data_IF_921342134243
#
_entry.id   IF_921342134243
#
_cell.length_a   1.000
_cell.length_b   1.000
_cell.length_c   1.000
_cell.angle_alpha   90.00
_cell.angle_beta   90.00
_cell.angle_gamma   90.00
#
_symmetry.space_group_name_H-M   'P 1'
#
loop_
_entity.id
_entity.type
_entity.pdbx_description
1 polymer ?
#
# COMPACT_ATOMS: atom_id res chain seq x y z
N UNK A 1 25.50 -19.16 17.34
CA UNK A 1 24.22 -19.52 16.67
C UNK A 1 23.66 -18.29 16.61
N UNK A 2 23.82 -16.66 16.02
CA UNK A 2 22.70 -16.19 16.21
C UNK A 2 22.25 -15.70 14.55
N UNK A 3 21.14 -15.80 14.60
CA UNK A 3 20.74 -15.62 13.16
C UNK A 3 20.93 -14.25 12.52
N UNK A 4 22.04 -14.72 10.67
CA UNK A 4 21.79 -14.15 9.73
C UNK A 4 19.99 -13.73 9.31
N UNK A 5 19.18 -12.63 10.33
CA UNK A 5 18.22 -12.20 9.91
C UNK A 5 19.18 -10.81 8.79
N UNK A 6 18.91 -11.08 7.34
CA UNK A 6 19.42 -10.08 6.39
C UNK A 6 19.48 -8.66 7.11
N UNK A 7 20.50 -7.55 6.84
CA UNK A 7 20.54 -6.40 6.94
C UNK A 7 19.17 -5.73 6.71
N UNK A 8 18.05 -5.63 6.96
CA UNK A 8 16.96 -5.21 6.02
C UNK A 8 17.70 -3.62 5.92
N UNK A 9 17.87 -3.08 4.40
CA UNK A 9 18.81 -2.01 4.61
C UNK A 9 19.10 -0.70 5.53
N UNK A 10 19.97 -0.43 5.94
CA UNK A 10 20.85 0.48 6.97
C UNK A 10 19.52 1.48 6.74
N UNK A 11 19.15 2.13 5.66
CA UNK A 11 18.31 3.13 5.47
C UNK A 11 16.85 3.31 6.21
N UNK A 12 16.21 1.81 5.95
CA UNK A 12 15.22 1.97 6.22
C UNK A 12 15.18 1.49 7.81
N UNK A 13 16.39 0.59 8.30
CA UNK A 13 16.58 1.44 9.89
C UNK A 13 16.08 2.55 10.39
N UNK A 14 16.89 3.50 9.92
CA UNK A 14 17.09 4.79 9.85
C UNK A 14 15.92 5.51 9.99
N UNK A 15 15.30 5.66 8.94
CA UNK A 15 14.18 5.95 8.95
C UNK A 15 12.69 5.34 9.85
N UNK A 16 12.62 4.24 9.97
CA UNK A 16 12.00 3.80 11.33
C UNK A 16 12.23 4.42 12.99
N UNK A 17 13.20 4.25 12.91
CA UNK A 17 13.98 4.98 14.14
C UNK A 17 13.46 6.34 14.38
N UNK A 18 13.86 6.92 12.83
CA UNK A 18 12.92 8.50 12.56
C UNK A 18 11.60 9.01 12.66
N UNK A 19 11.17 7.79 12.36
CA UNK A 19 9.54 7.92 12.90
C UNK A 19 9.04 7.94 14.32
N UNK A 20 10.07 7.52 14.99
CA UNK A 20 9.54 7.34 16.57
C UNK A 20 7.96 6.92 16.63
N UNK A 21 7.43 7.37 17.82
CA UNK A 21 6.42 6.54 18.29
C UNK A 21 5.18 6.67 16.86
N UNK A 22 5.18 7.17 16.20
CA UNK A 22 4.40 7.21 14.66
C UNK A 22 4.80 5.67 14.16
N UNK A 23 5.46 4.79 13.98
CA UNK A 23 5.61 3.90 13.82
C UNK A 23 5.04 2.91 14.16
N UNK A 24 5.06 2.57 15.92
CA UNK A 24 4.84 1.77 16.94
C UNK A 24 3.23 2.06 16.63
N UNK A 25 2.41 3.11 17.21
CA UNK A 25 1.20 3.43 16.94
C UNK A 25 0.58 2.74 15.82
N UNK A 26 1.44 3.03 14.73
CA UNK A 26 0.64 2.09 13.29
C UNK A 26 0.87 1.24 12.76
N UNK A 27 1.93 0.27 13.63
CA UNK A 27 2.03 -1.13 12.99
C UNK A 27 1.23 -1.93 14.36
N UNK A 28 1.36 -0.93 15.46
CA UNK A 28 0.72 -1.64 16.86
C UNK A 28 -0.65 -1.14 16.67
N UNK A 29 -1.13 -0.60 16.09
CA UNK A 29 -2.53 -0.20 15.84
C UNK A 29 -4.22 -1.25 16.24
N UNK A 30 -5.09 -1.02 16.74
CA UNK A 30 -5.88 -1.83 17.13
C UNK A 30 -6.66 -2.65 16.18
N UNK A 31 -6.64 -2.15 14.96
CA UNK A 31 -6.93 -2.57 13.76
C UNK A 31 -6.32 -3.66 13.18
N UNK A 32 -5.15 -4.10 13.83
CA UNK A 32 -3.74 -4.72 13.00
C UNK A 32 -3.63 -6.00 14.62
N UNK A 33 -4.01 -5.28 15.36
CA UNK A 33 -3.78 -6.48 16.47
C UNK A 33 -5.51 -7.31 16.56
N UNK A 34 -6.82 -6.56 16.13
CA UNK A 34 -7.94 -7.56 16.36
C UNK A 34 -7.84 -8.51 14.88
N UNK A 35 -7.45 -7.93 13.56
CA UNK A 35 -7.28 -8.68 12.75
C UNK A 35 -5.94 -10.18 12.54
N UNK A 36 -5.29 -10.16 13.43
CA UNK A 36 -4.32 -10.87 14.03
C UNK A 36 -4.69 -11.89 15.11
N UNK A 37 -5.77 -11.56 16.61
CA UNK A 37 -6.46 -12.33 16.69
C UNK A 37 -7.73 -12.72 16.35
N UNK A 38 -8.37 -12.34 15.32
CA UNK A 38 -9.66 -12.56 14.75
C UNK A 38 -10.87 -12.06 14.98
N UNK A 39 -10.85 -10.97 16.19
CA UNK A 39 -11.72 -10.14 16.97
C UNK A 39 -12.48 -9.15 16.31
N UNK A 40 -11.65 -8.64 15.01
CA UNK A 40 -11.83 -7.66 13.90
C UNK A 40 -13.25 -7.89 13.29
N UNK A 41 -14.21 -6.74 13.79
CA UNK A 41 -15.32 -6.56 13.60
C UNK A 41 -15.80 -6.83 11.70
N UNK A 42 -16.32 -7.71 11.26
CA UNK A 42 -16.04 -7.82 9.43
C UNK A 42 -16.77 -6.35 8.94
N UNK A 43 -16.95 -5.82 9.39
CA UNK A 43 -17.52 -4.38 9.22
C UNK A 43 -16.87 -3.26 8.83
N UNK A 44 -15.66 -3.80 9.63
CA UNK A 44 -15.06 -2.66 9.80
C UNK A 44 -13.53 -3.14 8.99
N UNK A 45 -13.05 -4.63 8.46
CA UNK A 45 -12.67 -5.54 7.67
C UNK A 45 -13.19 -4.80 5.74
N UNK A 46 -14.63 -4.89 5.92
CA UNK A 46 -14.71 -4.69 4.66
C UNK A 46 -14.52 -2.95 4.37
N UNK A 47 -15.09 -2.24 5.26
CA UNK A 47 -14.70 -0.80 5.40
C UNK A 47 -13.23 -0.89 5.02
N UNK A 48 -11.99 -1.12 5.21
CA UNK A 48 -10.86 -0.88 5.03
C UNK A 48 -10.80 -1.86 3.29
N UNK A 49 -11.35 -2.93 2.74
CA UNK A 49 -10.80 -2.88 1.49
C UNK A 49 -11.80 -2.28 0.97
N UNK A 50 -13.06 -1.43 1.31
CA UNK A 50 -13.10 -0.49 0.27
C UNK A 50 -12.50 0.34 0.02
N UNK A 51 -11.60 1.12 0.99
CA UNK A 51 -10.65 2.10 1.05
C UNK A 51 -9.42 1.72 0.30
N UNK A 52 -8.74 0.56 0.64
CA UNK A 52 -7.64 0.09 0.10
C UNK A 52 -7.43 -0.44 -1.45
N UNK A 53 -8.81 -0.50 -1.98
CA UNK A 53 -9.10 -0.97 -3.25
C UNK A 53 -8.95 0.45 -4.56
N UNK A 54 -9.37 1.71 -3.55
CA UNK A 54 -9.02 3.18 -3.89
C UNK A 54 -7.76 3.50 -3.63
N UNK A 55 -6.78 2.51 -2.32
CA UNK A 55 -5.52 3.22 -2.04
C UNK A 55 -4.75 2.38 -3.41
N UNK A 56 -5.13 1.26 -3.68
CA UNK A 56 -4.58 0.25 -4.81
C UNK A 56 -4.35 0.71 -5.90
N UNK A 57 -5.95 1.24 -6.56
CA UNK A 57 -5.77 2.43 -7.72
C UNK A 57 -4.55 3.21 -7.98
N UNK A 58 -4.71 4.15 -6.63
CA UNK A 58 -3.36 5.38 -7.15
C UNK A 58 -2.03 4.58 -6.62
N UNK A 59 -1.80 3.12 -6.15
CA UNK A 59 -0.49 3.02 -5.74
C UNK A 59 0.30 2.12 -6.62
N UNK A 60 -1.11 1.56 -7.86
CA UNK A 60 -0.53 0.71 -9.32
C UNK A 60 -0.21 2.28 -9.84
N UNK A 61 -0.96 3.63 -10.22
CA UNK A 61 -0.16 4.21 -10.75
C UNK A 61 1.36 4.94 -10.18
N UNK A 62 1.41 4.80 -8.93
CA UNK A 62 2.67 5.42 -8.18
C UNK A 62 3.84 4.36 -8.54
N UNK A 63 3.76 2.76 -8.67
CA UNK A 63 4.45 1.86 -9.36
C UNK A 63 5.01 2.26 -10.66
N UNK A 64 3.37 2.26 -11.46
CA UNK A 64 4.05 2.78 -13.03
C UNK A 64 4.65 3.95 -13.19
N UNK A 65 4.43 4.95 -12.42
CA UNK A 65 5.66 6.29 -12.35
C UNK A 65 6.78 5.70 -12.31
N UNK A 66 7.18 4.92 -10.81
CA UNK A 66 8.37 4.16 -11.23
C UNK A 66 9.30 3.17 -12.06
N UNK A 67 8.02 2.98 -12.83
CA UNK A 67 8.59 2.70 -14.19
C UNK A 67 9.42 3.61 -15.39
N UNK A 68 8.54 4.56 -14.80
CA UNK A 68 9.50 5.53 -15.79
C UNK A 68 10.80 6.46 -15.47
N UNK A 69 10.84 6.24 -14.28
CA UNK A 69 11.83 6.96 -13.86
C UNK A 69 13.28 5.95 -13.14
N UNK A 70 12.52 4.65 -13.51
CA UNK A 70 13.90 3.40 -13.31
C UNK A 70 15.06 3.82 -14.18
N UNK A 71 16.53 3.66 -13.57
CA UNK A 71 17.52 3.76 -14.49
C UNK A 71 18.08 2.42 -15.09
N UNK A 72 17.49 1.57 -14.69
CA UNK A 72 18.08 0.19 -15.39
C UNK A 72 17.07 -0.58 -15.94
N UNK A 73 16.70 -1.50 -16.66
CA UNK A 73 15.87 -2.19 -17.29
C UNK A 73 15.59 -3.25 -16.39
N UNK A 74 15.94 -3.64 -15.26
CA UNK A 74 16.58 -4.70 -13.88
C UNK A 74 15.32 -4.23 -13.19
N UNK A 75 15.39 -2.61 -12.87
CA UNK A 75 14.56 -1.93 -12.24
C UNK A 75 13.11 -1.53 -12.94
N UNK A 76 13.00 -1.25 -14.17
CA UNK A 76 12.07 -0.89 -14.80
C UNK A 76 10.99 -2.69 -14.88
N UNK A 77 11.88 -3.28 -14.85
CA UNK A 77 11.12 -4.54 -14.78
C UNK A 77 10.65 -5.20 -13.16
N UNK A 78 11.04 -5.10 -12.12
CA UNK A 78 11.15 -4.82 -10.99
C UNK A 78 9.56 -4.31 -10.66
N UNK A 79 9.40 -2.89 -11.15
CA UNK A 79 8.28 -1.95 -10.90
C UNK A 79 7.33 -2.63 -11.95
N UNK A 80 7.32 -2.77 -12.83
CA UNK A 80 6.21 -3.36 -13.68
C UNK A 80 5.66 -4.97 -13.37
N UNK A 81 6.61 -5.58 -12.85
CA UNK A 81 5.88 -6.81 -11.87
C UNK A 81 5.12 -6.44 -10.94
N UNK A 82 5.74 -5.51 -10.01
CA UNK A 82 5.12 -4.92 -8.90
C UNK A 82 3.41 -4.70 -9.60
N UNK A 83 3.54 -3.61 -10.47
CA UNK A 83 2.13 -3.00 -11.08
C UNK A 83 0.93 -4.39 -11.90
N UNK A 84 1.42 -5.38 -12.68
CA UNK A 84 0.81 -6.40 -12.84
C UNK A 84 0.29 -7.11 -11.78
N UNK A 85 1.29 -7.23 -10.57
CA UNK A 85 0.81 -8.10 -8.95
C UNK A 85 -0.52 -7.16 -8.59
N UNK A 86 0.04 -5.99 -8.15
CA UNK A 86 -1.14 -4.62 -7.68
C UNK A 86 -2.61 -5.30 -8.70
N UNK A 87 -2.35 -4.55 -10.04
CA UNK A 87 -3.56 -4.88 -10.74
C UNK A 87 -4.24 -6.57 -11.17
N UNK A 88 -3.53 -6.93 -11.35
CA UNK A 88 -3.74 -8.21 -11.98
C UNK A 88 -3.81 -9.75 -11.08
N UNK A 89 -3.67 -9.80 -9.71
CA UNK A 89 -3.81 -10.36 -8.31
C UNK A 89 -4.85 -9.50 -7.36
N UNK A 90 -3.89 -8.51 -6.83
CA UNK A 90 -4.53 -8.05 -5.16
C UNK A 90 -6.34 -7.40 -5.34
N UNK A 91 -5.60 -6.53 -6.63
CA UNK A 91 -7.57 -5.53 -6.92
C UNK A 91 -8.42 -6.74 -7.20
N UNK A 92 -8.38 -7.49 -8.12
CA UNK A 92 -8.94 -8.78 -8.25
C UNK A 92 -9.75 -9.72 -6.75
N UNK A 93 -8.81 -9.87 -5.53
CA UNK A 93 -8.93 -9.76 -4.69
C UNK A 93 -9.67 -9.34 -3.75
N UNK A 94 -9.51 -7.62 -3.46
CA UNK A 94 -10.27 -7.09 -3.04
C UNK A 94 -11.84 -7.21 -3.55
N UNK A 95 -11.66 -7.34 -4.98
CA UNK A 95 -13.50 -7.46 -5.94
C UNK A 95 -14.07 -8.30 -4.98
N UNK A 96 -13.42 -9.57 -5.32
CA UNK A 96 -13.58 -10.67 -4.81
C UNK A 96 -14.36 -11.01 -3.54
N UNK A 97 -13.61 -10.22 -2.30
CA UNK A 97 -13.94 -10.63 -1.32
C UNK A 97 -15.53 -9.16 -0.76
N UNK A 98 -15.40 -8.34 -1.59
CA UNK A 98 -16.18 -7.21 -1.22
C UNK A 98 -17.24 -7.86 -2.00
N UNK A 99 -17.55 -8.80 -2.92
CA UNK A 99 -18.60 -9.00 -3.59
C UNK A 99 -19.30 -10.23 -2.63
N UNK A 100 -18.54 -10.99 -1.72
CA UNK A 100 -19.11 -11.56 -0.92
C UNK A 100 -19.74 -10.96 0.01
N UNK A 101 -19.34 -10.34 0.27
CA UNK A 101 -20.51 -8.75 1.27
C UNK A 101 -21.39 -8.59 0.81
N UNK A 102 -21.83 -8.61 -0.65
CA UNK A 102 -22.77 -7.92 -1.44
C UNK A 102 -22.27 -6.41 -2.14
N UNK A 103 -21.51 -6.08 -1.81
CA UNK A 103 -20.54 -5.04 -2.89
C UNK A 103 -20.21 -5.39 -3.88
N UNK A 104 -21.19 -4.48 -5.24
CA UNK A 104 -20.56 -4.81 -6.22
C UNK A 104 -19.51 -4.24 -6.59
N UNK A 105 -18.84 -4.59 -8.08
CA UNK A 105 -17.49 -3.65 -8.52
C UNK A 105 -17.99 -2.55 -8.74
N UNK A 106 -19.11 -1.83 -9.22
CA UNK A 106 -19.32 -0.50 -9.76
C UNK A 106 -20.11 0.45 -8.35
N UNK A 107 -20.30 -0.12 -7.53
CA UNK A 107 -20.07 0.69 -6.16
C UNK A 107 -18.73 0.71 -5.13
N UNK A 108 -17.75 -0.33 -5.65
CA UNK A 108 -16.78 -0.25 -5.42
C UNK A 108 -15.82 0.88 -5.90
N UNK A 109 -15.93 0.67 -7.25
CA UNK A 109 -15.23 2.11 -8.42
C UNK A 109 -15.74 3.30 -7.78
N UNK A 110 -16.99 3.21 -7.55
CA UNK A 110 -17.60 5.13 -6.95
C UNK A 110 -17.27 5.10 -5.45
N UNK A 111 -16.59 4.66 -4.89
CA UNK A 111 -16.48 4.45 -3.58
C UNK A 111 -15.80 5.74 -3.09
N UNK A 112 -16.35 6.98 -2.32
CA UNK A 112 -15.89 8.02 -2.43
C UNK A 112 -14.39 7.70 -1.67
N UNK A 113 -13.25 8.52 -1.36
CA UNK A 113 -11.65 8.38 -1.13
C UNK A 113 -11.88 9.26 0.11
N UNK A 114 -11.65 8.30 1.44
CA UNK A 114 -11.56 8.85 2.85
C UNK A 114 -10.08 10.21 3.02
N UNK A 115 -10.30 11.23 3.57
CA UNK A 115 -9.79 11.83 3.77
C UNK A 115 -7.86 11.61 4.30
N UNK A 116 -8.33 10.29 4.89
CA UNK A 116 -7.07 10.13 5.05
C UNK A 116 -5.93 9.25 3.74
N UNK A 117 -7.07 8.78 2.96
CA UNK A 117 -6.49 8.15 1.59
C UNK A 117 -5.86 8.80 0.98
N UNK A 118 -7.03 9.99 0.58
CA UNK A 118 -6.46 11.27 0.04
C UNK A 118 -5.46 11.86 0.09
N UNK A 119 -5.12 12.44 1.29
CA UNK A 119 -3.74 13.02 1.60
C UNK A 119 -2.85 11.68 1.38
N UNK A 120 -2.34 11.01 1.87
CA UNK A 120 -1.43 9.81 1.73
C UNK A 120 -1.05 9.55 0.49
N UNK A 121 -2.18 8.79 -0.69
CA UNK A 121 -2.17 8.82 -1.88
C UNK A 121 -1.68 10.35 -2.65
N UNK A 122 -1.97 11.33 -2.68
CA UNK A 122 -1.56 12.67 -3.09
C UNK A 122 -0.04 12.59 -2.93
N UNK A 123 0.18 12.90 -1.46
CA UNK A 123 1.72 12.71 -1.20
C UNK A 123 2.61 12.23 -1.73
N UNK A 124 2.62 10.62 -2.44
CA UNK A 124 2.89 9.51 -2.52
C UNK A 124 3.71 10.05 -4.45
N UNK A 125 2.03 10.53 -5.08
CA UNK A 125 1.90 10.64 -6.33
C UNK A 125 2.93 12.10 -6.71
N UNK A 126 2.91 13.25 -5.50
CA UNK A 126 3.28 14.74 -5.73
C UNK A 126 4.78 14.37 -5.39
N UNK A 127 5.41 13.38 -4.54
CA UNK A 127 6.65 13.58 -4.42
C UNK A 127 7.31 12.41 -5.39
N UNK A 128 6.60 11.67 -6.15
CA UNK A 128 6.71 10.92 -7.34
C UNK A 128 7.17 11.92 -8.50
N UNK A 129 5.90 12.87 -8.56
CA UNK A 129 6.22 13.61 -9.76
C UNK A 129 7.18 14.87 -9.64
N UNK A 130 7.42 15.23 -8.75
CA UNK A 130 8.24 16.57 -8.52
C UNK A 130 9.83 15.82 -7.78
N UNK A 131 9.98 14.75 -7.80
CA UNK A 131 11.27 14.09 -7.12
C UNK A 131 11.81 12.85 -8.02
N UNK A 132 12.94 12.37 -7.10
CA UNK A 132 13.43 11.23 -8.16
C UNK A 132 12.97 9.76 -7.94
N UNK A 133 13.55 8.53 -8.06
CA UNK A 133 13.43 7.72 -8.14
C UNK A 133 13.17 7.10 -6.05
N UNK A 134 13.90 7.76 -5.81
CA UNK A 134 14.28 7.24 -4.43
C UNK A 134 13.17 8.29 -3.55
N UNK A 135 13.17 9.42 -4.23
CA UNK A 135 11.78 10.22 -3.75
C UNK A 135 10.36 9.69 -3.65
N UNK A 136 10.47 8.89 -4.82
CA UNK A 136 9.02 7.76 -4.97
C UNK A 136 8.85 6.59 -4.10
N UNK A 137 9.87 6.35 -3.53
CA UNK A 137 10.45 5.36 -2.93
C UNK A 137 10.37 5.22 -1.32
N UNK A 138 10.49 6.79 -0.62
CA UNK A 138 10.47 7.06 0.27
C UNK A 138 9.39 7.45 1.25
#
# INVERSE_FOLDING_TARGET
MTSRIGNYGTIFGQWREGAGTAWADYVEHDFVRQLQDGSLPRANFIHYLIQDYVFLIHFSRAWALAVTKGETVEEMQLCAGTVNALIGDEIKLHIRICADAGIDEATLFNAREATANLAYTRYVLDAGHSGDMVDLLA
#
